data_IF_050422481845
#
_entry.id   IF_050422481845
#
_cell.length_a   1.000
_cell.length_b   1.000
_cell.length_c   1.000
_cell.angle_alpha   90.00
_cell.angle_beta   90.00
_cell.angle_gamma   90.00
#
_symmetry.space_group_name_H-M   'P 1'
#
loop_
_entity.id
_entity.type
_entity.pdbx_description
1 polymer ?
#
# COMPACT_ATOMS: atom_id res chain seq x y z
N UNK A 1 -46.94 62.61 30.32
CA UNK A 1 -45.86 61.89 31.84
C UNK A 1 -46.22 60.28 31.49
N UNK A 2 -47.77 60.25 32.18
CA UNK A 2 -48.19 58.53 32.43
C UNK A 2 -48.62 57.94 31.23
N UNK A 3 -49.01 58.53 30.22
CA UNK A 3 -49.35 58.01 28.95
C UNK A 3 -48.01 57.32 27.79
N UNK A 4 -46.86 58.44 28.34
CA UNK A 4 -45.24 58.03 27.83
C UNK A 4 -44.86 56.82 28.54
N UNK A 5 -45.09 55.92 29.93
CA UNK A 5 -44.83 55.30 30.28
C UNK A 5 -45.65 54.26 30.40
N UNK A 6 -46.99 53.83 29.25
CA UNK A 6 -47.27 53.12 29.30
C UNK A 6 -47.47 52.42 27.83
N UNK A 7 -46.31 53.56 27.08
CA UNK A 7 -46.37 53.18 25.55
C UNK A 7 -44.76 52.30 25.98
N UNK A 8 -43.88 53.20 26.32
CA UNK A 8 -42.81 52.51 26.94
C UNK A 8 -42.90 50.93 27.61
N UNK A 9 -43.09 50.89 28.68
CA UNK A 9 -43.42 49.29 28.96
C UNK A 9 -43.85 48.48 27.68
N UNK A 10 -45.26 48.65 26.56
CA UNK A 10 -45.99 47.98 25.58
C UNK A 10 -44.82 47.78 24.60
N UNK A 11 -43.46 48.62 24.24
CA UNK A 11 -42.62 48.28 23.77
C UNK A 11 -41.72 47.23 23.86
N UNK A 12 -41.04 47.69 25.53
CA UNK A 12 -40.23 46.62 25.97
C UNK A 12 -40.89 44.98 26.57
N UNK A 13 -42.25 44.94 26.75
CA UNK A 13 -43.09 43.64 26.51
C UNK A 13 -43.27 42.92 25.07
N UNK A 14 -42.92 44.23 24.45
CA UNK A 14 -42.97 43.29 22.78
C UNK A 14 -41.68 42.56 22.27
N UNK A 15 -40.54 44.01 22.23
CA UNK A 15 -39.01 43.16 22.65
C UNK A 15 -38.69 41.77 22.96
N UNK A 16 -39.42 41.66 24.26
CA UNK A 16 -39.04 40.58 25.12
C UNK A 16 -39.91 39.17 24.68
N UNK A 17 -41.02 39.59 24.42
CA UNK A 17 -41.91 38.50 23.29
C UNK A 17 -40.86 38.37 22.34
N UNK A 18 -40.34 39.43 21.22
CA UNK A 18 -39.87 39.02 20.06
C UNK A 18 -38.09 38.03 20.26
N UNK A 19 -37.65 38.38 21.20
CA UNK A 19 -36.86 37.84 21.64
C UNK A 19 -36.72 36.12 22.10
N UNK A 20 -38.05 36.19 23.06
CA UNK A 20 -38.04 34.90 23.22
C UNK A 20 -38.76 33.86 22.51
N UNK A 21 -39.25 34.36 21.21
CA UNK A 21 -39.70 33.57 19.67
C UNK A 21 -38.26 33.26 19.10
N UNK A 22 -37.30 34.66 18.59
CA UNK A 22 -36.54 34.09 18.74
C UNK A 22 -35.04 33.29 19.15
N UNK A 23 -35.20 32.99 20.03
CA UNK A 23 -34.46 32.07 20.66
C UNK A 23 -35.41 30.66 20.72
N UNK A 24 -36.81 30.73 21.05
CA UNK A 24 -37.19 29.12 20.52
C UNK A 24 -37.41 28.85 19.51
N UNK A 25 -37.19 29.10 18.21
CA UNK A 25 -36.88 29.70 17.14
C UNK A 25 -35.57 28.60 16.12
N UNK A 26 -34.30 29.30 17.65
CA UNK A 26 -32.86 28.97 17.23
C UNK A 26 -32.88 27.53 17.88
N UNK A 27 -33.55 27.68 18.79
CA UNK A 27 -33.58 25.81 19.62
C UNK A 27 -34.25 24.73 18.98
N UNK A 28 -35.15 25.14 18.34
CA UNK A 28 -36.68 24.01 18.01
C UNK A 28 -35.59 24.05 15.92
N UNK A 29 -35.01 25.18 15.46
CA UNK A 29 -34.08 24.88 14.27
C UNK A 29 -32.99 23.98 14.77
N UNK A 30 -32.11 23.97 15.80
CA UNK A 30 -30.74 23.12 16.14
C UNK A 30 -31.38 22.19 16.63
N UNK A 31 -32.84 21.49 16.97
CA UNK A 31 -33.39 20.36 16.90
C UNK A 31 -33.63 19.75 15.55
N UNK A 32 -34.01 20.24 14.64
CA UNK A 32 -34.39 19.87 13.82
C UNK A 32 -32.72 19.68 12.40
N UNK A 33 -32.11 20.27 12.76
CA UNK A 33 -30.84 20.30 12.37
C UNK A 33 -30.21 18.93 12.57
N UNK A 34 -30.12 18.71 14.22
CA UNK A 34 -29.21 17.41 15.29
C UNK A 34 -30.31 16.03 14.41
N UNK A 35 -31.35 15.74 14.50
CA UNK A 35 -32.39 14.80 14.49
C UNK A 35 -32.15 14.60 12.72
N UNK A 36 -32.20 16.08 11.66
CA UNK A 36 -31.70 15.53 10.40
C UNK A 36 -30.19 14.71 10.17
N UNK A 37 -29.27 15.73 10.96
CA UNK A 37 -27.78 14.40 10.94
C UNK A 37 -27.60 13.61 11.50
N UNK A 38 -28.38 13.20 12.86
CA UNK A 38 -28.84 11.51 13.35
C UNK A 38 -29.21 10.69 12.01
N UNK A 39 -30.35 11.29 11.48
CA UNK A 39 -30.95 10.32 10.19
C UNK A 39 -30.07 10.24 9.02
N UNK A 40 -29.24 11.25 8.72
CA UNK A 40 -27.61 11.06 7.99
C UNK A 40 -27.21 10.38 8.31
N UNK A 41 -26.36 10.10 9.99
CA UNK A 41 -26.10 9.29 9.96
C UNK A 41 -26.29 7.84 10.35
N UNK A 42 -27.78 7.47 11.12
CA UNK A 42 -28.09 6.11 10.64
C UNK A 42 -28.23 5.90 9.64
N UNK A 43 -28.28 6.31 7.98
CA UNK A 43 -28.70 5.47 6.87
C UNK A 43 -27.00 5.72 6.49
N UNK A 44 -26.07 6.38 7.11
CA UNK A 44 -25.22 5.98 6.25
C UNK A 44 -24.09 4.84 7.34
N UNK A 45 -24.38 4.87 8.40
CA UNK A 45 -23.58 4.17 9.52
C UNK A 45 -23.76 2.25 8.85
N UNK A 46 -24.69 1.89 8.56
CA UNK A 46 -24.62 0.24 7.94
C UNK A 46 -23.66 0.49 7.03
N UNK A 47 -23.29 0.99 5.99
CA UNK A 47 -22.16 1.39 5.04
C UNK A 47 -20.83 1.72 5.49
N UNK A 48 -20.67 2.48 6.34
CA UNK A 48 -19.66 3.15 7.46
C UNK A 48 -19.32 1.36 7.82
N UNK A 49 -19.75 1.31 8.98
CA UNK A 49 -19.43 0.12 9.78
C UNK A 49 -19.26 -1.37 9.14
N UNK A 50 -19.78 -1.56 7.51
CA UNK A 50 -19.21 -2.91 6.34
C UNK A 50 -17.95 -2.29 6.09
N UNK A 51 -17.32 -1.17 6.01
CA UNK A 51 -16.28 -0.96 5.30
C UNK A 51 -15.44 -0.61 6.47
N UNK A 52 -15.61 -0.57 7.52
CA UNK A 52 -14.83 -0.59 8.85
C UNK A 52 -14.39 -2.14 9.01
N UNK A 53 -15.43 -2.85 9.04
CA UNK A 53 -15.17 -4.03 9.40
C UNK A 53 -14.35 -4.83 8.05
N UNK A 54 -14.92 -4.70 6.89
CA UNK A 54 -14.46 -5.63 5.81
C UNK A 54 -13.33 -4.59 5.32
N UNK A 55 -12.92 -3.72 5.39
CA UNK A 55 -11.20 -3.14 5.25
C UNK A 55 -10.39 -2.41 6.20
N UNK A 56 -10.66 -1.45 6.55
CA UNK A 56 -9.74 -0.83 8.19
C UNK A 56 -9.71 -1.98 8.92
N UNK A 57 -10.56 -2.73 9.73
CA UNK A 57 -9.35 -3.80 10.63
C UNK A 57 -8.98 -4.78 9.54
N UNK A 58 -8.74 -5.65 9.03
CA UNK A 58 -8.36 -6.69 8.57
C UNK A 58 -6.52 -5.70 8.20
N UNK A 59 -6.73 -4.51 7.46
CA UNK A 59 -5.87 -3.34 7.05
C UNK A 59 -4.90 -3.34 8.37
N UNK A 60 -5.75 -3.02 9.41
CA UNK A 60 -5.07 -2.77 10.71
C UNK A 60 -4.26 -4.09 11.71
N UNK A 61 -5.08 -4.93 11.31
CA UNK A 61 -4.36 -6.60 12.04
C UNK A 61 -3.39 -6.87 11.41
N UNK A 62 -3.23 -6.40 10.42
CA UNK A 62 -2.11 -6.36 9.50
C UNK A 62 -0.74 -5.63 9.98
N UNK A 63 -1.52 -4.75 9.93
CA UNK A 63 -0.31 -3.49 10.32
C UNK A 63 0.01 -4.21 11.67
N UNK A 64 -0.87 -4.75 13.07
CA UNK A 64 -0.49 -4.68 14.13
C UNK A 64 0.17 -6.19 14.20
N UNK A 65 0.21 -7.22 13.43
CA UNK A 65 0.78 -8.08 13.33
C UNK A 65 2.46 -8.07 12.66
N UNK A 66 2.58 -6.92 11.99
CA UNK A 66 4.16 -6.83 11.44
C UNK A 66 4.81 -6.23 12.55
N UNK A 67 4.19 -5.59 14.19
CA UNK A 67 4.72 -5.23 15.06
C UNK A 67 4.80 -6.26 16.02
N UNK A 68 3.87 -6.86 16.23
CA UNK A 68 3.04 -8.09 17.64
C UNK A 68 4.34 -9.54 17.17
N UNK A 69 4.93 -9.10 18.30
CA UNK A 69 6.11 -10.42 18.84
C UNK A 69 6.23 -11.27 19.81
N UNK A 70 4.76 -11.38 20.64
CA UNK A 70 4.04 -11.80 21.99
C UNK A 70 4.50 -13.39 21.88
N UNK A 71 4.18 -14.10 20.36
CA UNK A 71 4.48 -15.19 19.98
C UNK A 71 5.98 -16.07 20.78
N UNK A 72 6.51 -15.24 20.54
CA UNK A 72 8.37 -15.55 21.06
C UNK A 72 8.12 -15.62 22.68
N UNK A 73 7.59 -14.34 23.11
CA UNK A 73 7.89 -14.01 25.08
C UNK A 73 6.81 -14.77 25.17
N UNK A 74 5.62 -15.48 25.02
CA UNK A 74 4.46 -16.61 25.26
C UNK A 74 5.12 -17.83 25.42
N UNK A 75 5.90 -17.93 24.10
CA UNK A 75 6.31 -19.57 24.06
C UNK A 75 7.54 -19.95 24.88
N UNK A 76 8.47 -18.74 25.30
CA UNK A 76 9.83 -19.31 25.80
C UNK A 76 9.76 -18.45 27.13
N UNK A 77 8.88 -18.17 27.51
CA UNK A 77 8.66 -16.95 28.85
C UNK A 77 9.72 -17.05 29.51
N UNK A 78 10.47 -17.96 30.51
CA UNK A 78 11.75 -18.28 31.36
C UNK A 78 12.33 -18.10 30.83
N UNK A 79 12.85 -18.61 29.57
CA UNK A 79 14.16 -18.63 28.73
C UNK A 79 14.46 -16.87 28.35
N UNK A 80 13.44 -16.22 28.19
CA UNK A 80 13.30 -14.76 27.43
C UNK A 80 13.61 -13.90 28.87
N UNK A 81 12.96 -14.03 30.09
CA UNK A 81 13.60 -13.54 31.06
C UNK A 81 14.70 -13.64 31.73
N UNK A 82 15.02 -15.09 31.55
CA UNK A 82 16.46 -15.25 32.22
C UNK A 82 17.72 -14.28 30.86
N UNK A 83 17.27 -14.12 29.66
CA UNK A 83 18.27 -13.32 28.77
C UNK A 83 18.03 -11.71 29.15
N UNK A 84 17.22 -11.26 29.92
CA UNK A 84 17.31 -9.79 30.20
C UNK A 84 18.37 -9.39 30.63
N UNK A 85 19.02 -10.26 31.72
CA UNK A 85 20.53 -9.86 32.46
C UNK A 85 21.54 -10.23 31.39
N UNK A 86 21.43 -10.94 30.29
CA UNK A 86 22.58 -11.21 29.18
C UNK A 86 23.40 -10.21 28.62
N UNK A 87 24.21 -9.58 28.55
CA UNK A 87 25.09 -8.65 27.97
C UNK A 87 25.24 -8.71 26.63
N UNK A 88 24.55 -9.64 25.88
CA UNK A 88 25.35 -10.39 24.69
C UNK A 88 27.01 -10.91 24.35
N UNK A 89 27.69 -10.72 24.99
CA UNK A 89 29.24 -11.00 25.15
C UNK A 89 28.82 -12.47 25.70
N UNK A 90 30.24 -13.66 24.55
CA UNK A 90 29.75 -14.78 25.11
C UNK A 90 28.80 -15.46 25.11
N UNK A 91 28.61 -16.66 25.80
CA UNK A 91 27.57 -17.59 26.27
C UNK A 91 26.57 -17.12 27.32
N UNK A 92 25.21 -17.27 27.12
CA UNK A 92 24.19 -17.49 28.34
C UNK A 92 24.90 -17.71 29.77
N UNK A 93 24.00 -17.02 30.55
CA UNK A 93 23.92 -17.91 32.02
C UNK A 93 23.53 -19.46 31.86
N UNK A 94 23.91 -20.31 32.80
CA UNK A 94 23.47 -21.95 32.97
C UNK A 94 22.44 -21.09 32.77
N UNK A 95 21.27 -20.48 34.00
CA UNK A 95 20.01 -20.31 33.93
C UNK A 95 19.23 -20.20 32.83
N UNK A 96 19.52 -19.54 31.42
CA UNK A 96 19.40 -19.65 30.63
C UNK A 96 19.23 -20.61 29.44
N UNK A 97 20.15 -21.50 29.98
CA UNK A 97 20.30 -22.20 29.10
C UNK A 97 19.28 -24.13 29.59
N UNK A 98 19.20 -23.86 31.03
CA UNK A 98 18.42 -24.47 31.81
C UNK A 98 16.43 -24.55 31.56
N UNK A 99 16.09 -23.32 31.37
CA UNK A 99 14.91 -22.75 31.19
C UNK A 99 14.81 -23.26 29.46
N UNK A 100 15.44 -22.96 28.81
CA UNK A 100 15.47 -22.70 27.15
C UNK A 100 15.40 -24.62 26.56
N UNK A 101 16.01 -25.52 27.19
CA UNK A 101 16.12 -26.94 27.24
C UNK A 101 14.98 -27.25 27.70
N UNK A 102 13.74 -26.70 29.22
CA UNK A 102 13.17 -27.54 29.09
C UNK A 102 11.59 -26.81 28.19
N UNK A 103 11.83 -25.30 27.85
CA UNK A 103 10.97 -25.00 27.12
C UNK A 103 10.76 -25.75 25.37
N UNK A 104 11.60 -25.26 25.24
CA UNK A 104 12.16 -25.90 23.64
C UNK A 104 11.71 -27.41 23.96
N UNK A 105 12.02 -28.44 24.64
CA UNK A 105 11.34 -29.41 24.68
C UNK A 105 9.98 -30.06 24.97
N UNK A 106 9.34 -29.42 25.91
CA UNK A 106 7.88 -28.50 25.83
C UNK A 106 6.96 -28.39 24.24
N UNK A 107 7.77 -27.69 23.48
CA UNK A 107 7.26 -26.78 22.52
C UNK A 107 7.68 -28.16 21.41
N UNK A 108 8.39 -28.99 21.62
CA UNK A 108 8.18 -30.13 20.46
C UNK A 108 7.45 -30.95 20.63
N UNK A 109 7.53 -31.23 22.13
CA UNK A 109 6.19 -32.56 22.23
C UNK A 109 4.92 -32.15 22.29
N UNK A 110 4.89 -30.28 22.24
CA UNK A 110 3.37 -30.06 21.73
C UNK A 110 3.28 -29.82 20.58
N UNK A 111 4.27 -30.31 19.39
CA UNK A 111 4.45 -29.71 17.81
C UNK A 111 4.01 -28.35 17.60
N UNK A 112 4.50 -27.51 18.70
CA UNK A 112 4.38 -25.66 18.28
C UNK A 112 5.66 -25.41 17.86
N UNK A 113 7.00 -26.42 18.61
CA UNK A 113 8.12 -25.93 18.06
C UNK A 113 8.84 -25.59 16.53
N UNK A 114 8.25 -25.53 15.16
CA UNK A 114 7.80 -25.26 14.27
C UNK A 114 7.44 -24.17 13.39
N UNK A 115 6.86 -23.91 14.62
CA UNK A 115 6.24 -22.39 14.29
C UNK A 115 6.94 -21.16 14.76
N UNK A 116 7.47 -21.71 15.95
CA UNK A 116 8.86 -20.95 16.61
C UNK A 116 10.13 -20.99 15.86
N UNK A 117 10.49 -22.26 15.09
CA UNK A 117 11.59 -22.38 14.63
C UNK A 117 11.75 -21.27 12.91
N UNK A 118 9.99 -21.64 12.64
CA UNK A 118 10.22 -20.64 11.41
C UNK A 118 10.10 -19.22 11.62
N UNK A 119 9.69 -18.24 12.78
CA UNK A 119 9.61 -16.91 13.08
C UNK A 119 11.39 -16.88 13.30
N UNK A 120 12.11 -17.62 14.43
CA UNK A 120 13.36 -16.91 14.73
C UNK A 120 14.49 -17.15 13.50
N UNK A 121 13.69 -17.95 12.30
CA UNK A 121 14.51 -18.45 10.95
C UNK A 121 14.51 -17.29 9.98
N UNK A 122 13.56 -16.29 10.86
CA UNK A 122 13.59 -15.14 9.85
C UNK A 122 14.59 -13.77 10.33
N UNK A 123 14.77 -14.40 11.55
CA UNK A 123 15.59 -13.17 12.28
C UNK A 123 17.27 -13.67 12.01
N UNK A 124 17.49 -15.02 12.18
CA UNK A 124 18.39 -15.82 11.98
C UNK A 124 18.84 -16.55 11.13
N UNK A 125 19.62 -16.89 9.51
CA UNK A 125 19.56 -17.73 9.08
C UNK A 125 20.14 -18.83 9.69
N UNK A 126 19.32 -20.32 9.44
CA UNK A 126 19.63 -21.43 9.87
C UNK A 126 19.25 -21.73 11.15
N UNK A 127 18.24 -20.70 11.85
CA UNK A 127 17.70 -21.12 13.58
C UNK A 127 16.58 -22.26 13.06
N UNK A 128 16.04 -22.28 12.05
CA UNK A 128 14.69 -23.51 11.95
C UNK A 128 15.66 -25.03 11.99
N UNK A 129 16.40 -24.86 11.52
CA UNK A 129 17.49 -26.60 11.65
C UNK A 129 17.57 -26.40 12.62
N UNK A 130 18.24 -25.16 12.96
CA UNK A 130 19.03 -25.35 15.16
C UNK A 130 18.09 -26.20 15.80
N UNK A 131 16.57 -25.34 16.22
CA UNK A 131 15.90 -25.72 16.62
C UNK A 131 15.26 -27.06 16.51
N UNK A 132 15.03 -27.54 15.57
CA UNK A 132 14.43 -28.30 15.10
C UNK A 132 15.26 -29.63 15.30
N UNK A 133 16.40 -29.41 15.18
CA UNK A 133 17.62 -30.41 15.51
C UNK A 133 17.65 -30.59 17.15
N UNK A 134 17.54 -29.50 18.10
CA UNK A 134 17.80 -29.56 19.40
C UNK A 134 16.69 -30.32 19.99
N UNK A 135 15.40 -29.87 19.26
CA UNK A 135 14.20 -30.28 20.04
C UNK A 135 14.07 -31.76 20.31
N UNK A 136 14.82 -32.17 18.73
CA UNK A 136 14.87 -34.11 18.81
C UNK A 136 15.72 -34.37 19.12
N UNK A 137 16.75 -34.12 19.29
CA UNK A 137 17.83 -34.67 20.28
C UNK A 137 17.19 -34.02 21.69
N UNK A 138 17.37 -33.34 22.13
CA UNK A 138 16.32 -32.89 24.03
C UNK A 138 15.60 -34.50 24.24
N UNK A 139 14.49 -34.81 22.93
CA UNK A 139 13.05 -35.32 23.13
C UNK A 139 13.61 -37.05 23.46
N UNK A 140 15.28 -36.91 22.95
CA UNK A 140 16.19 -38.19 23.25
C UNK A 140 17.15 -38.48 24.60
N UNK A 141 17.08 -37.34 25.25
CA UNK A 141 17.92 -37.43 26.97
C UNK A 141 16.97 -37.84 28.01
N UNK A 142 17.82 -38.64 28.78
CA UNK A 142 16.93 -39.27 30.01
C UNK A 142 16.81 -38.35 31.85
N UNK A 143 17.37 -37.04 31.28
CA UNK A 143 17.39 -35.83 32.07
C UNK A 143 17.66 -34.35 31.47
N UNK A 144 16.77 -33.87 32.64
CA UNK A 144 17.06 -32.12 32.07
C UNK A 144 16.76 -31.43 33.46
N UNK A 145 17.08 -30.57 33.55
CA UNK A 145 17.86 -29.76 32.61
C UNK A 145 19.02 -29.91 32.19
N UNK A 146 19.96 -29.45 30.94
CA UNK A 146 21.08 -29.44 30.43
C UNK A 146 22.18 -28.64 30.56
N UNK A 147 23.43 -28.66 30.80
CA UNK A 147 24.05 -27.75 31.07
C UNK A 147 24.85 -26.94 29.62
N UNK A 148 25.33 -25.87 30.07
CA UNK A 148 26.18 -25.03 28.45
C UNK A 148 26.78 -26.13 27.70
N UNK A 149 27.88 -26.64 28.06
CA UNK A 149 28.85 -27.93 27.68
C UNK A 149 28.47 -29.22 26.87
N UNK A 150 26.69 -29.22 27.86
CA UNK A 150 25.75 -30.60 26.84
C UNK A 150 24.96 -29.64 25.30
N UNK A 151 24.32 -28.13 25.83
CA UNK A 151 23.89 -28.14 24.83
C UNK A 151 25.03 -27.79 23.34
N UNK A 152 26.23 -27.53 23.66
CA UNK A 152 27.17 -27.47 22.57
C UNK A 152 27.35 -28.94 22.38
N UNK A 153 27.31 -29.60 22.79
CA UNK A 153 27.68 -31.08 22.29
C UNK A 153 26.14 -31.44 21.12
N UNK A 154 25.84 -30.61 21.96
CA UNK A 154 24.36 -31.04 20.47
C UNK A 154 24.38 -30.67 19.10
N UNK A 155 24.76 -29.36 19.35
CA UNK A 155 25.12 -28.28 18.44
C UNK A 155 26.04 -27.54 18.33
N UNK A 156 27.09 -27.34 17.57
CA UNK A 156 28.29 -25.89 18.30
C UNK A 156 27.83 -25.13 18.08
N UNK A 157 26.72 -24.84 16.79
CA UNK A 157 26.40 -23.61 16.85
C UNK A 157 25.90 -22.73 18.04
N UNK A 158 25.17 -23.75 19.27
CA UNK A 158 25.09 -22.72 20.21
C UNK A 158 26.05 -22.23 20.93
N UNK A 159 27.47 -22.41 20.60
CA UNK A 159 28.64 -21.68 21.25
C UNK A 159 28.78 -20.12 20.53
N UNK A 160 28.54 -20.06 19.70
CA UNK A 160 28.30 -18.72 19.09
C UNK A 160 26.80 -17.64 19.46
N UNK A 161 27.38 -16.60 20.45
CA UNK A 161 26.46 -15.59 20.71
C UNK A 161 25.21 -14.95 19.86
N UNK A 162 25.18 -14.64 18.67
CA UNK A 162 24.28 -14.36 17.72
C UNK A 162 23.47 -15.29 17.57
N UNK A 163 23.17 -16.48 17.85
CA UNK A 163 21.68 -17.11 18.10
C UNK A 163 21.21 -16.80 18.98
N UNK A 164 21.81 -16.49 20.04
CA UNK A 164 21.23 -16.13 21.58
C UNK A 164 20.60 -14.52 21.21
N UNK A 165 21.54 -13.80 20.81
CA UNK A 165 21.41 -12.55 20.91
C UNK A 165 20.09 -12.52 20.22
N UNK A 166 19.55 -13.01 18.86
CA UNK A 166 18.21 -13.26 17.89
C UNK A 166 16.90 -13.13 18.71
N UNK A 167 16.89 -14.56 20.20
CA UNK A 167 16.16 -14.54 21.39
C UNK A 167 16.28 -13.17 21.57
N UNK A 168 17.40 -12.47 22.31
CA UNK A 168 17.33 -11.38 23.36
C UNK A 168 16.28 -10.31 22.57
N UNK A 169 16.89 -9.66 21.22
CA UNK A 169 16.27 -8.66 20.59
C UNK A 169 14.77 -9.04 20.24
N UNK A 170 14.31 -10.51 20.58
CA UNK A 170 12.81 -10.58 20.07
C UNK A 170 11.86 -10.83 21.48
N UNK A 171 12.36 -10.51 22.36
CA UNK A 171 12.44 -10.27 23.55
C UNK A 171 11.22 -9.90 23.79
N UNK A 172 11.21 -8.46 23.47
CA UNK A 172 10.01 -7.83 23.42
C UNK A 172 8.66 -8.33 22.51
N UNK A 173 7.79 -7.53 23.76
CA UNK A 173 6.31 -7.52 22.98
C UNK A 173 5.98 -7.25 21.73
N UNK A 174 6.71 -6.51 21.37
CA UNK A 174 6.50 -5.53 20.00
C UNK A 174 8.12 -5.47 19.51
N UNK A 175 8.19 -5.67 18.06
CA UNK A 175 9.19 -5.80 17.18
C UNK A 175 9.03 -4.54 16.10
N UNK A 176 10.05 -4.05 16.01
CA UNK A 176 10.71 -3.45 14.49
C UNK A 176 11.23 -4.02 13.28
N UNK A 177 11.64 -5.39 14.07
CA UNK A 177 12.42 -6.24 12.88
C UNK A 177 12.09 -5.89 11.88
N UNK A 178 10.61 -6.50 11.38
CA UNK A 178 10.31 -6.11 10.20
C UNK A 178 10.34 -5.23 9.37
N UNK A 179 10.19 -4.19 10.34
CA UNK A 179 9.99 -2.87 9.26
C UNK A 179 12.13 -2.19 9.41
N UNK A 180 12.59 -2.75 9.49
CA UNK A 180 14.37 -2.68 9.42
C UNK A 180 14.31 -3.60 8.50
N UNK A 181 13.88 -4.78 8.12
CA UNK A 181 14.24 -5.60 7.51
C UNK A 181 13.41 -5.23 5.97
N UNK A 182 12.54 -4.27 5.94
CA UNK A 182 11.64 -3.70 4.84
C UNK A 182 12.24 -2.54 4.41
N UNK A 183 13.74 -2.08 5.22
CA UNK A 183 14.40 -0.84 5.02
C UNK A 183 15.82 -1.32 4.55
N UNK A 184 16.07 -2.95 4.27
CA UNK A 184 17.47 -3.76 4.07
C UNK A 184 18.34 -3.35 5.37
N UNK A 185 17.71 -3.24 6.57
CA UNK A 185 18.00 -3.19 8.02
C UNK A 185 18.32 -4.23 8.89
N UNK A 186 19.06 -4.36 9.59
CA UNK A 186 19.00 -5.42 10.44
C UNK A 186 19.86 -4.99 11.90
N UNK A 187 19.33 -6.06 13.23
CA UNK A 187 19.76 -5.64 14.61
C UNK A 187 21.39 -6.62 14.88
N UNK A 188 22.02 -6.09 14.92
CA UNK A 188 23.43 -6.54 14.98
C UNK A 188 23.28 -7.42 16.32
N UNK A 189 24.50 -8.30 16.49
CA UNK A 189 25.19 -9.10 18.02
C UNK A 189 24.38 -7.90 19.10
N UNK A 190 25.17 -7.20 18.70
CA UNK A 190 24.97 -5.78 19.94
C UNK A 190 23.84 -5.13 20.45
N UNK A 191 22.98 -5.23 19.53
CA UNK A 191 21.74 -4.42 19.52
C UNK A 191 21.85 -3.15 18.63
N UNK A 192 22.91 -3.21 18.07
CA UNK A 192 22.85 -1.79 17.01
C UNK A 192 22.03 -2.17 15.77
N UNK A 193 21.58 -0.81 14.88
CA UNK A 193 21.29 -1.23 13.62
C UNK A 193 22.46 -0.78 12.82
N UNK A 194 22.20 -2.11 11.41
CA UNK A 194 23.33 -1.80 10.57
C UNK A 194 22.37 -2.47 9.18
N UNK A 195 23.10 -2.27 8.25
CA UNK A 195 22.40 -2.48 6.58
C UNK A 195 22.35 -3.94 6.58
N UNK A 196 21.70 -4.70 6.08
CA UNK A 196 21.88 -6.28 5.71
C UNK A 196 23.22 -6.85 4.56
N UNK A 197 23.44 -7.82 4.78
CA UNK A 197 24.27 -8.24 3.42
C UNK A 197 23.60 -8.14 2.31
N UNK A 198 24.65 -7.52 1.94
CA UNK A 198 24.31 -7.40 -0.32
C UNK A 198 23.33 -8.24 -1.03
N UNK A 199 23.48 -9.34 -0.20
CA UNK A 199 22.67 -11.03 -0.73
C UNK A 199 21.04 -10.42 -0.33
N UNK A 200 20.70 -9.86 0.82
CA UNK A 200 19.52 -10.19 1.00
C UNK A 200 18.76 -8.24 1.31
N UNK A 201 19.56 -7.57 0.26
CA UNK A 201 19.74 -6.09 0.42
C UNK A 201 18.48 -5.97 -0.66
N UNK A 202 17.15 -5.90 -0.68
CA UNK A 202 16.37 -6.09 -1.92
C UNK A 202 15.25 -5.08 -1.60
N UNK A 203 14.60 -4.58 -0.86
CA UNK A 203 13.61 -3.85 -0.87
C UNK A 203 13.84 -2.73 -1.41
N UNK A 204 14.54 -1.57 -0.55
CA UNK A 204 14.35 -0.55 -0.56
C UNK A 204 15.09 -0.23 -2.46
N UNK A 205 15.87 -0.86 -3.34
CA UNK A 205 16.09 -0.99 -4.67
C UNK A 205 14.46 -1.23 -4.76
N UNK A 206 13.70 -2.02 -4.64
CA UNK A 206 13.00 -2.26 -5.19
C UNK A 206 11.55 -1.42 -4.82
N UNK A 207 11.04 -0.84 -3.92
CA UNK A 207 10.92 0.25 -3.41
C UNK A 207 10.74 1.51 -4.47
N UNK A 208 11.87 1.71 -4.83
CA UNK A 208 12.69 3.35 -5.37
C UNK A 208 12.34 2.54 -7.60
N UNK A 209 12.61 1.30 -7.92
CA UNK A 209 12.09 0.79 -8.72
C UNK A 209 10.43 0.73 -8.79
N UNK A 210 10.07 0.35 -8.38
CA UNK A 210 8.44 0.15 -8.20
C UNK A 210 7.63 1.96 -8.31
N UNK A 211 7.97 2.63 -7.61
CA UNK A 211 7.81 4.10 -7.53
C UNK A 211 8.01 4.57 -9.00
N UNK A 212 9.58 4.15 -9.74
CA UNK A 212 9.77 4.91 -10.88
C UNK A 212 9.15 4.51 -11.78
N UNK A 213 8.75 2.80 -12.03
CA UNK A 213 7.99 1.85 -12.91
C UNK A 213 6.33 2.88 -12.73
N UNK A 214 6.05 2.91 -11.53
CA UNK A 214 4.52 3.54 -11.61
C UNK A 214 4.11 5.59 -12.17
N UNK A 215 5.08 6.09 -12.00
CA UNK A 215 5.73 7.10 -12.42
C UNK A 215 5.84 7.15 -13.80
N UNK A 216 6.54 5.90 -15.07
CA UNK A 216 6.71 6.04 -16.04
C UNK A 216 5.39 5.38 -16.55
N UNK A 217 4.55 4.32 -15.92
CA UNK A 217 3.45 4.21 -16.33
C UNK A 217 2.22 5.33 -16.28
N UNK A 218 2.18 6.16 -15.42
CA UNK A 218 1.06 7.55 -15.33
C UNK A 218 2.14 8.17 -16.53
N UNK A 219 3.10 8.75 -16.40
CA UNK A 219 3.43 9.35 -17.91
C UNK A 219 2.85 9.11 -19.13
N UNK A 220 3.14 7.79 -19.20
CA UNK A 220 2.99 6.79 -20.38
C UNK A 220 1.35 6.96 -20.99
N UNK A 221 0.60 6.60 -20.08
CA UNK A 221 -0.76 6.76 -19.78
C UNK A 221 -1.19 8.06 -20.29
N UNK A 222 -0.23 9.01 -19.49
CA UNK A 222 -0.79 10.76 -19.52
C UNK A 222 -1.13 11.10 -21.22
N UNK A 223 0.09 11.06 -21.92
CA UNK A 223 0.57 11.00 -23.15
C UNK A 223 -0.10 10.63 -23.91
N UNK A 224 -0.51 8.91 -23.80
CA UNK A 224 -1.27 8.33 -24.61
C UNK A 224 -3.17 8.65 -24.62
N UNK A 225 -3.38 9.06 -23.06
CA UNK A 225 -4.52 9.72 -23.08
C UNK A 225 -5.16 11.06 -23.26
N UNK A 226 -4.74 11.68 -23.18
CA UNK A 226 -4.63 13.04 -23.39
C UNK A 226 -5.47 12.97 -25.30
N UNK A 227 -4.91 13.10 -26.09
CA UNK A 227 -5.20 13.00 -27.29
C UNK A 227 -6.64 12.41 -27.39
N UNK A 228 -6.57 11.12 -27.19
CA UNK A 228 -7.90 10.67 -26.68
C UNK A 228 -9.23 11.07 -26.42
N UNK A 229 -9.13 11.76 -25.11
CA UNK A 229 -9.47 12.30 -24.25
C UNK A 229 -10.28 13.62 -25.05
N UNK A 230 -9.20 14.40 -25.70
CA UNK A 230 -9.63 15.73 -26.18
C UNK A 230 -10.51 15.46 -27.27
N UNK A 231 -10.26 14.45 -28.33
CA UNK A 231 -11.01 14.24 -28.97
C UNK A 231 -12.32 13.21 -28.83
N UNK A 232 -12.48 13.03 -27.76
CA UNK A 232 -13.76 12.31 -27.72
C UNK A 232 -14.48 13.64 -26.62
N UNK A 233 -14.14 14.85 -26.58
CA UNK A 233 -14.74 15.68 -26.02
C UNK A 233 -15.16 16.62 -26.95
N UNK A 234 -14.72 16.67 -28.08
CA UNK A 234 -14.74 17.57 -29.08
C UNK A 234 -15.48 16.97 -30.06
N UNK A 235 -15.95 15.40 -30.39
CA UNK A 235 -16.54 14.96 -31.18
C UNK A 235 -18.02 15.19 -30.42
N UNK A 236 -19.08 15.05 -31.80
CA UNK A 236 -20.76 14.91 -31.30
C UNK A 236 -21.05 13.33 -30.65
N UNK A 237 -21.79 13.84 -29.81
CA UNK A 237 -21.93 13.04 -28.68
C UNK A 237 -22.62 11.01 -28.93
N UNK A 238 -23.24 11.21 -30.30
CA UNK A 238 -22.96 9.93 -30.63
C UNK A 238 -21.64 9.07 -31.30
N UNK A 239 -20.80 10.09 -31.92
CA UNK A 239 -19.33 9.25 -31.57
C UNK A 239 -18.61 8.98 -30.76
N UNK A 240 -18.87 10.30 -30.14
CA UNK A 240 -17.70 9.84 -28.36
C UNK A 240 -18.34 9.03 -27.59
N UNK A 241 -19.85 8.65 -27.63
CA UNK A 241 -20.31 6.91 -26.89
C UNK A 241 -19.57 6.41 -27.76
N UNK A 242 -19.77 6.19 -28.87
CA UNK A 242 -18.83 4.76 -29.74
C UNK A 242 -17.65 4.52 -29.47
N UNK A 243 -16.92 5.53 -29.16
CA UNK A 243 -15.13 5.68 -29.09
C UNK A 243 -15.05 5.16 -27.45
N UNK A 244 -15.95 6.01 -26.67
CA UNK A 244 -15.74 5.80 -25.14
C UNK A 244 -16.12 4.17 -25.08
N UNK A 245 -17.56 3.55 -25.40
CA UNK A 245 -17.58 1.94 -25.63
C UNK A 245 -16.27 1.16 -25.98
N UNK A 246 -15.54 1.39 -27.02
CA UNK A 246 -14.13 0.74 -27.17
C UNK A 246 -13.39 1.15 -26.23
N UNK A 247 -13.01 2.52 -25.98
CA UNK A 247 -11.77 2.77 -24.53
C UNK A 247 -12.58 2.04 -23.20
N UNK A 248 -13.94 1.74 -23.08
CA UNK A 248 -13.84 0.78 -21.84
C UNK A 248 -14.20 -0.70 -22.28
N UNK A 249 -13.68 -0.93 -23.37
CA UNK A 249 -14.40 -2.25 -24.18
C UNK A 249 -13.60 -3.28 -23.39
N UNK A 250 -11.88 -3.42 -22.59
CA UNK A 250 -11.28 -3.67 -21.36
C UNK A 250 -11.43 -4.45 -20.55
N UNK A 251 -12.64 -3.24 -20.07
CA UNK A 251 -12.85 -3.49 -18.81
C UNK A 251 -14.01 -4.61 -18.80
N UNK A 252 -14.71 -5.22 -19.79
CA UNK A 252 -15.38 -6.58 -19.96
C UNK A 252 -14.62 -7.26 -20.23
N UNK A 253 -13.26 -7.33 -20.28
CA UNK A 253 -12.43 -8.55 -19.97
C UNK A 253 -12.08 -9.19 -18.85
N UNK A 254 -11.79 -10.07 -18.42
CA UNK A 254 -10.90 -10.57 -16.84
C UNK A 254 -9.84 -10.03 -17.44
N UNK A 255 -8.71 -9.21 -15.95
CA UNK A 255 -7.85 -9.30 -15.91
C UNK A 255 -6.58 -10.22 -16.36
N UNK A 256 -6.77 -11.41 -16.03
CA UNK A 256 -6.23 -12.53 -16.37
C UNK A 256 -6.10 -12.74 -17.57
N UNK A 257 -6.67 -12.49 -18.45
CA UNK A 257 -7.04 -12.61 -20.01
C UNK A 257 -6.26 -11.64 -21.06
N UNK A 258 -6.59 -10.51 -20.21
CA UNK A 258 -5.73 -9.62 -20.92
C UNK A 258 -4.36 -9.62 -20.89
N UNK A 259 -3.52 -9.55 -19.24
CA UNK A 259 -2.06 -9.90 -18.80
C UNK A 259 -2.00 -11.46 -20.03
N UNK A 260 -2.38 -12.48 -19.93
CA UNK A 260 -2.14 -13.36 -20.77
C UNK A 260 -2.11 -12.85 -22.82
N UNK A 261 -2.82 -12.21 -23.38
CA UNK A 261 -2.71 -11.96 -24.09
C UNK A 261 -1.48 -11.06 -24.41
N UNK A 262 -1.02 -10.44 -23.63
CA UNK A 262 0.04 -9.72 -23.47
C UNK A 262 1.54 -10.76 -23.18
N UNK A 263 1.39 -11.61 -22.94
CA UNK A 263 2.06 -12.42 -23.25
C UNK A 263 2.61 -13.07 -24.63
N UNK A 264 1.39 -13.85 -24.92
CA UNK A 264 0.82 -14.06 -26.27
C UNK A 264 1.55 -12.90 -27.42
N UNK A 265 1.29 -11.94 -26.81
CA UNK A 265 1.60 -11.11 -28.12
C UNK A 265 3.05 -10.70 -27.97
N UNK A 266 3.56 -10.59 -26.78
CA UNK A 266 5.12 -10.39 -26.70
C UNK A 266 6.43 -11.09 -26.62
N UNK A 267 5.51 -12.83 -26.74
CA UNK A 267 6.96 -13.76 -26.48
C UNK A 267 7.46 -13.18 -27.65
N UNK A 268 9.11 -14.37 -27.69
CA UNK A 268 10.07 -14.22 -28.79
C UNK A 268 9.31 -14.60 -30.25
N UNK A 269 8.28 -15.89 -30.28
CA UNK A 269 7.48 -16.16 -31.37
C UNK A 269 6.35 -15.20 -31.30
N UNK A 270 6.02 -14.05 -30.84
CA UNK A 270 4.86 -13.67 -30.31
C UNK A 270 4.59 -12.86 -31.83
N UNK A 271 3.26 -12.24 -31.96
CA UNK A 271 2.83 -11.39 -33.15
C UNK A 271 3.66 -10.07 -33.31
N UNK A 272 4.08 -9.81 -32.18
CA UNK A 272 4.50 -8.14 -32.99
C UNK A 272 6.20 -8.53 -33.06
N UNK A 273 6.56 -9.45 -32.60
CA UNK A 273 8.14 -10.01 -33.47
C UNK A 273 8.03 -10.11 -34.31
N UNK A 274 6.90 -11.04 -34.96
CA UNK A 274 7.01 -11.03 -36.29
C UNK A 274 6.39 -9.94 -37.53
N UNK A 275 5.66 -8.76 -36.85
CA UNK A 275 5.08 -7.72 -37.21
C UNK A 275 6.52 -6.89 -37.05
N UNK A 276 7.49 -6.45 -36.39
CA UNK A 276 8.69 -5.72 -36.55
C UNK A 276 9.86 -6.79 -37.55
N UNK A 277 10.05 -8.12 -37.51
CA UNK A 277 10.79 -8.35 -38.42
C UNK A 277 10.53 -8.51 -39.85
N UNK A 278 8.79 -8.48 -40.16
CA UNK A 278 8.28 -8.57 -41.67
C UNK A 278 8.10 -6.74 -42.14
N UNK A 279 8.30 -5.69 -41.12
CA UNK A 279 8.20 -4.22 -41.40
C UNK A 279 9.60 -3.72 -42.14
N UNK A 280 10.62 -4.98 -41.58
CA UNK A 280 11.76 -4.67 -41.73
C UNK A 280 12.54 -3.88 -40.31
N UNK A 281 12.12 -3.51 -39.37
CA UNK A 281 12.46 -2.41 -38.57
C UNK A 281 13.47 -3.37 -37.56
N UNK A 282 13.40 -4.39 -37.53
CA UNK A 282 14.67 -5.72 -36.79
C UNK A 282 14.82 -6.65 -37.86
N UNK A 283 15.76 -7.06 -37.70
CA UNK A 283 16.34 -8.51 -38.19
C UNK A 283 16.03 -10.07 -37.31
N UNK A 284 16.43 -9.31 -35.87
CA UNK A 284 16.61 -10.58 -34.82
C UNK A 284 15.28 -10.28 -33.78
N UNK A 285 14.60 -11.31 -33.43
CA UNK A 285 13.78 -10.98 -32.52
C UNK A 285 14.20 -10.59 -30.66
N UNK A 286 13.32 -9.41 -30.61
CA UNK A 286 13.55 -8.73 -29.68
C UNK A 286 12.44 -9.39 -27.93
N UNK A 287 13.74 -9.44 -27.16
CA UNK A 287 12.93 -10.38 -25.85
C UNK A 287 12.32 -9.33 -25.14
N UNK A 288 10.57 -9.04 -25.81
CA UNK A 288 9.98 -8.19 -24.84
C UNK A 288 9.03 -8.51 -23.96
N UNK A 289 9.60 -10.16 -23.46
CA UNK A 289 8.46 -10.41 -22.33
C UNK A 289 9.44 -10.78 -20.68
N UNK A 290 8.71 -11.18 -19.71
CA UNK A 290 9.68 -11.28 -18.44
C UNK A 290 10.84 -10.19 -18.12
N UNK A 291 10.19 -8.92 -18.62
CA UNK A 291 11.15 -7.68 -17.93
C UNK A 291 10.50 -6.48 -17.91
N UNK A 292 10.84 -5.54 -17.67
CA UNK A 292 10.59 -4.44 -17.07
C UNK A 292 9.61 -4.01 -18.46
N UNK A 293 9.81 -4.05 -19.51
CA UNK A 293 9.28 -3.31 -20.65
C UNK A 293 8.01 -3.54 -20.83
N UNK A 294 7.97 -5.37 -20.96
CA UNK A 294 6.51 -5.92 -20.93
C UNK A 294 5.76 -5.65 -19.51
N UNK A 295 5.85 -5.58 -18.36
CA UNK A 295 5.25 -4.99 -17.28
C UNK A 295 5.20 -3.92 -17.89
N UNK A 296 5.65 -2.88 -18.08
CA UNK A 296 5.14 -1.34 -18.66
C UNK A 296 3.93 -1.53 -19.76
N UNK A 297 4.15 -1.79 -20.10
CA UNK A 297 3.43 -2.68 -21.84
C UNK A 297 1.70 -2.69 -21.41
N UNK A 298 2.10 -3.59 -20.51
CA UNK A 298 0.81 -4.42 -20.62
C UNK A 298 0.00 -3.50 -19.06
N UNK A 299 0.60 -2.83 -18.40
CA UNK A 299 0.12 -2.16 -17.33
C UNK A 299 -0.17 -0.74 -17.72
N UNK A 300 0.29 -0.19 -18.87
CA UNK A 300 -0.12 1.26 -19.90
C UNK A 300 -1.55 0.52 -20.22
N UNK A 301 -1.29 -0.74 -21.01
CA UNK A 301 -2.59 -0.98 -21.78
C UNK A 301 -4.22 -0.46 -20.73
N UNK A 302 -3.83 -1.60 -19.63
CA UNK A 302 -4.87 -2.10 -18.49
C UNK A 302 -5.64 -0.88 -17.60
N UNK A 303 -4.07 0.22 -17.35
CA UNK A 303 -4.65 1.79 -16.69
C UNK A 303 -5.14 2.72 -17.34
N UNK A 304 -4.66 2.63 -18.94
CA UNK A 304 -5.05 3.72 -19.34
C UNK A 304 -6.59 4.47 -19.67
N UNK A 305 -7.85 3.85 -19.46
CA UNK A 305 -8.93 4.03 -19.25
C UNK A 305 -9.26 4.85 -17.89
N UNK A 306 -8.27 4.11 -16.80
CA UNK A 306 -8.67 5.25 -15.47
C UNK A 306 -7.95 6.54 -15.86
N UNK A 307 -7.29 6.79 -16.73
CA UNK A 307 -6.22 7.92 -17.13
C UNK A 307 -7.55 8.96 -17.60
N UNK A 308 -7.99 8.09 -19.32
CA UNK A 308 -8.77 8.98 -19.81
C UNK A 308 -10.46 9.08 -19.45
N UNK A 309 -10.78 8.62 -18.09
CA UNK A 309 -12.16 8.75 -18.06
C UNK A 309 -11.91 10.45 -17.21
N UNK A 310 -11.54 10.28 -16.48
CA UNK A 310 -11.51 11.91 -15.52
C UNK A 310 -11.17 13.13 -16.82
N UNK A 311 -9.96 12.82 -17.68
CA UNK A 311 -9.50 13.48 -18.41
C UNK A 311 -10.81 14.29 -19.36
N UNK A 312 -11.24 13.19 -19.67
CA UNK A 312 -12.71 13.10 -20.73
C UNK A 312 -13.76 13.92 -19.59
N UNK A 313 -14.26 13.48 -19.12
CA UNK A 313 -14.81 14.53 -17.65
C UNK A 313 -14.85 15.83 -18.02
N UNK A 314 -13.88 16.21 -17.29
CA UNK A 314 -13.23 17.69 -17.17
C UNK A 314 -13.36 18.36 -18.72
N UNK A 315 -12.44 17.51 -19.84
CA UNK A 315 -12.53 18.47 -21.30
C UNK A 315 -13.71 18.64 -21.66
N UNK A 316 -15.16 18.01 -21.27
CA UNK A 316 -16.14 17.74 -21.66
C UNK A 316 -17.46 18.97 -21.43
N UNK A 317 -16.56 19.59 -19.93
CA UNK A 317 -17.01 20.28 -19.01
C UNK A 317 -16.42 21.80 -19.33
N UNK A 318 -15.43 21.86 -20.33
CA UNK A 318 -14.57 23.33 -20.85
C UNK A 318 -15.62 23.42 -21.81
N UNK A 319 -15.79 24.92 -22.02
CA UNK A 319 -16.81 25.83 -22.87
C UNK A 319 -16.36 26.37 -23.94
N UNK A 320 -16.43 25.88 -25.05
CA UNK A 320 -15.95 26.35 -26.48
C UNK A 320 -15.35 27.77 -26.17
N UNK A 321 -16.23 28.30 -25.92
CA UNK A 321 -16.07 29.91 -25.64
C UNK A 321 -14.42 30.66 -25.75
N UNK A 322 -13.97 30.02 -24.61
CA UNK A 322 -12.58 30.17 -24.10
C UNK A 322 -12.16 30.22 -24.91
N UNK A 323 -12.11 29.19 -25.87
CA UNK A 323 -10.91 28.67 -27.28
C UNK A 323 -11.46 29.67 -27.76
N UNK A 324 -12.71 30.35 -28.08
CA UNK A 324 -13.11 30.92 -29.57
C UNK A 324 -12.52 32.58 -28.79
N UNK A 325 -12.58 33.15 -27.75
CA UNK A 325 -12.40 34.51 -27.38
C UNK A 325 -11.04 34.30 -27.34
N UNK A 326 -10.29 33.19 -26.92
CA UNK A 326 -8.50 33.66 -26.85
C UNK A 326 -8.13 33.79 -28.47
N UNK A 327 -8.64 33.07 -29.64
CA UNK A 327 -8.25 33.56 -31.16
C UNK A 327 -9.25 34.50 -31.70
N UNK A 328 -10.15 35.29 -30.93
CA UNK A 328 -10.53 36.78 -31.48
C UNK A 328 -9.27 37.74 -30.61
N UNK A 329 -8.87 37.52 -29.94
CA UNK A 329 -7.85 38.37 -29.52
C UNK A 329 -6.47 38.08 -29.80
N UNK A 330 -6.79 37.24 -30.99
CA UNK A 330 -5.19 37.37 -32.00
C UNK A 330 -4.09 36.23 -31.88
N UNK A 331 -4.88 35.24 -30.41
CA UNK A 331 -4.12 34.30 -30.47
C UNK A 331 -4.07 32.58 -31.58
N UNK A 332 -2.82 32.38 -31.84
CA UNK A 332 -2.43 31.11 -32.61
C UNK A 332 -3.70 30.09 -32.05
N UNK A 333 -4.14 29.08 -32.62
CA UNK A 333 -4.39 27.59 -32.42
C UNK A 333 -3.57 27.41 -31.43
N UNK A 334 -1.91 26.88 -31.81
CA UNK A 334 -1.32 26.22 -30.57
C UNK A 334 -1.33 27.45 -28.97
N UNK A 335 -0.84 28.77 -29.14
CA UNK A 335 -0.96 29.47 -28.69
C UNK A 335 -2.68 29.32 -27.21
N UNK A 336 -3.30 29.62 -28.01
CA UNK A 336 -5.26 28.91 -27.07
C UNK A 336 -4.81 27.79 -26.53
N UNK A 337 -4.48 26.98 -27.29
CA UNK A 337 -4.51 25.21 -26.57
C UNK A 337 -3.87 25.54 -25.63
N UNK A 338 -1.94 25.93 -25.36
CA UNK A 338 -0.94 25.72 -24.49
C UNK A 338 -1.65 26.86 -23.47
N UNK A 339 -2.00 27.73 -23.86
CA UNK A 339 -2.12 29.03 -22.54
C UNK A 339 -3.73 29.04 -22.08
N UNK A 340 -4.64 28.38 -22.94
CA UNK A 340 -6.19 28.66 -22.21
C UNK A 340 -6.38 26.95 -21.99
N UNK A 341 -6.51 26.59 -23.32
CA UNK A 341 -7.35 25.35 -22.70
C UNK A 341 -6.21 24.07 -22.06
N UNK A 342 -5.16 23.45 -22.28
CA UNK A 342 -4.27 23.13 -21.55
C UNK A 342 -4.44 23.00 -20.19
N UNK A 343 -4.73 24.26 -19.22
CA UNK A 343 -4.50 24.92 -18.17
C UNK A 343 -5.81 24.86 -17.66
N UNK A 344 -6.80 24.81 -17.96
CA UNK A 344 -8.36 24.16 -17.43
C UNK A 344 -8.61 22.43 -17.76
N UNK A 345 -7.52 22.07 -18.26
CA UNK A 345 -7.64 20.73 -17.81
C UNK A 345 -6.83 19.84 -16.90
N UNK A 346 -5.79 20.76 -15.79
CA UNK A 346 -4.89 20.40 -14.99
C UNK A 346 -5.87 19.37 -13.91
N UNK A 347 -7.33 20.24 -13.57
CA UNK A 347 -8.07 19.12 -12.74
C UNK A 347 -8.15 17.83 -12.94
N UNK A 348 -8.11 17.43 -14.46
CA UNK A 348 -8.54 15.96 -14.76
C UNK A 348 -7.11 15.46 -15.33
N UNK A 349 -5.87 16.03 -15.44
CA UNK A 349 -4.74 15.50 -15.76
C UNK A 349 -4.37 15.09 -13.65
N UNK A 350 -4.91 15.45 -13.00
CA UNK A 350 -4.57 15.67 -11.97
C UNK A 350 -4.99 14.68 -11.31
N UNK A 351 -6.30 14.17 -11.65
CA UNK A 351 -7.54 13.47 -11.13
C UNK A 351 -6.79 11.69 -11.80
N UNK A 352 -7.02 12.19 -12.82
CA UNK A 352 -6.50 10.61 -14.13
C UNK A 352 -5.05 10.27 -13.47
N UNK A 353 -4.23 11.27 -13.14
CA UNK A 353 -2.50 10.97 -12.71
C UNK A 353 -2.40 10.03 -11.33
N UNK A 354 -3.62 10.67 -10.76
CA UNK A 354 -3.53 10.35 -9.26
C UNK A 354 -3.96 8.67 -8.91
N UNK A 355 -5.24 8.39 -9.89
CA UNK A 355 -5.84 7.88 -9.93
C UNK A 355 -4.81 6.36 -10.70
N UNK A 356 -3.95 7.05 -11.98
CA UNK A 356 -3.75 5.88 -12.47
C UNK A 356 -2.35 5.32 -11.80
N UNK A 357 -1.73 6.50 -11.00
CA UNK A 357 -0.19 5.98 -10.02
C UNK A 357 -0.78 5.28 -8.78
N UNK A 358 -2.01 5.98 -8.17
CA UNK A 358 -2.13 4.74 -6.80
C UNK A 358 -2.34 3.36 -7.49
N UNK A 359 -3.20 3.34 -8.45
CA UNK A 359 -3.48 1.65 -8.84
C UNK A 359 -2.55 0.54 -9.96
N UNK A 360 -1.27 1.69 -10.12
CA UNK A 360 -0.08 0.96 -10.57
C UNK A 360 0.76 0.30 -9.63
N UNK A 361 0.58 1.13 -8.32
CA UNK A 361 1.57 0.87 -7.35
C UNK A 361 1.16 -0.25 -6.59
N UNK A 362 0.26 -0.70 -6.34
CA UNK A 362 -0.29 -1.40 -5.92
C UNK A 362 -1.09 -2.66 -7.00
N UNK A 363 -0.32 -2.63 -7.96
CA UNK A 363 -0.56 -3.92 -8.73
C UNK A 363 0.54 -5.00 -8.93
N UNK A 364 0.71 -6.28 -8.83
CA UNK A 364 1.24 -7.28 -8.26
C UNK A 364 0.91 -8.40 -9.61
N UNK A 365 -0.17 -8.62 -9.82
CA UNK A 365 -0.43 -9.77 -11.02
C UNK A 365 0.22 -9.74 -11.98
N UNK A 366 -0.09 -8.43 -12.91
CA UNK A 366 0.51 -8.56 -14.19
C UNK A 366 2.03 -8.14 -14.29
N UNK A 367 2.96 -7.88 -13.39
CA UNK A 367 4.47 -7.49 -13.08
C UNK A 367 4.62 -9.19 -12.42
N UNK A 368 3.66 -9.79 -11.83
CA UNK A 368 4.34 -11.02 -11.70
C UNK A 368 3.91 -12.23 -13.13
N UNK A 369 3.21 -11.86 -13.49
CA UNK A 369 3.25 -12.46 -14.85
C UNK A 369 4.11 -12.30 -16.23
N UNK A 370 4.35 -10.90 -16.35
CA UNK A 370 4.98 -10.68 -17.57
C UNK A 370 6.30 -10.49 -17.18
N UNK A 371 6.63 -9.85 -16.02
CA UNK A 371 7.76 -8.96 -15.58
C UNK A 371 9.32 -9.71 -15.23
N UNK A 372 9.08 -11.26 -15.03
CA UNK A 372 10.28 -11.79 -14.81
C UNK A 372 10.40 -11.27 -13.86
N UNK A 373 11.69 -11.39 -13.55
CA UNK A 373 12.62 -11.01 -11.77
C UNK A 373 12.95 -8.94 -12.40
N UNK A 374 13.36 -8.75 -13.75
CA UNK A 374 13.16 -7.39 -13.57
C UNK A 374 12.38 -6.48 -13.75
N UNK A 375 10.81 -7.21 -13.81
CA UNK A 375 9.34 -6.29 -13.86
C UNK A 375 8.57 -6.64 -12.47
N UNK A 376 9.57 -7.08 -11.68
CA UNK A 376 8.88 -7.02 -10.64
C UNK A 376 8.96 -5.44 -9.79
N UNK A 377 7.56 -5.42 -8.59
CA UNK A 377 7.36 -4.55 -7.70
C UNK A 377 7.46 -4.76 -6.75
N UNK A 378 7.58 -3.79 -5.48
CA UNK A 378 7.04 -4.40 -3.93
C UNK A 378 5.90 -5.23 -3.75
N UNK A 379 4.86 -4.08 -4.61
CA UNK A 379 3.48 -5.50 -4.33
C UNK A 379 3.63 -7.05 -4.84
N UNK A 380 4.69 -7.43 -5.31
CA UNK A 380 4.90 -8.40 -6.10
C UNK A 380 5.50 -9.55 -4.87
N UNK A 381 6.20 -8.93 -3.96
CA UNK A 381 7.29 -9.46 -2.45
C UNK A 381 5.87 -9.06 -1.64
N UNK A 382 5.09 -8.03 -1.62
CA UNK A 382 4.30 -8.29 -0.26
C UNK A 382 2.95 -9.96 -0.60
N UNK A 383 2.70 -9.85 -2.03
CA UNK A 383 1.95 -11.22 -2.36
C UNK A 383 2.57 -12.49 -1.68
N UNK A 384 3.91 -12.22 -2.15
CA UNK A 384 5.01 -13.55 -2.01
C UNK A 384 4.92 -13.58 -0.67
N UNK A 385 4.92 -12.93 0.46
CA UNK A 385 5.20 -12.95 1.90
C UNK A 385 4.46 -13.35 2.63
N UNK A 386 3.21 -12.85 1.60
CA UNK A 386 1.56 -13.61 2.14
C UNK A 386 0.98 -15.15 1.54
N UNK A 387 1.32 -15.03 0.80
CA UNK A 387 0.93 -16.77 -0.24
C UNK A 387 1.73 -17.57 0.19
N UNK A 388 2.96 -17.54 0.04
CA UNK A 388 4.55 -18.55 -0.63
C UNK A 388 4.87 -18.64 0.81
N UNK A 389 5.47 -17.50 1.22
CA UNK A 389 6.81 -17.72 2.72
C UNK A 389 5.74 -17.77 3.93
N UNK A 390 4.31 -17.22 3.91
CA UNK A 390 3.83 -16.90 4.80
C UNK A 390 4.39 -16.31 6.12
N UNK A 391 4.76 -15.09 5.83
CA UNK A 391 5.29 -14.26 6.52
C UNK A 391 4.28 -12.70 6.89
N UNK A 392 3.28 -13.05 7.50
CA UNK A 392 2.37 -11.69 7.35
C UNK A 392 2.99 -10.71 7.84
N UNK A 393 4.10 -10.89 8.99
CA UNK A 393 4.76 -9.37 9.80
C UNK A 393 5.50 -8.81 8.67
N UNK A 394 6.20 -9.40 7.85
CA UNK A 394 7.04 -8.69 6.81
C UNK A 394 6.38 -8.60 5.43
N UNK A 395 4.99 -8.91 5.34
CA UNK A 395 3.74 -8.34 4.33
C UNK A 395 3.35 -7.16 4.89
N UNK A 396 2.83 -7.16 6.12
CA UNK A 396 2.64 -5.81 7.19
C UNK A 396 3.43 -4.76 7.60
N UNK A 397 4.26 -5.18 7.06
CA UNK A 397 5.71 -4.02 7.32
C UNK A 397 5.58 -3.46 5.60
N UNK A 398 6.08 -4.11 5.04
CA UNK A 398 6.28 -3.64 3.38
C UNK A 398 5.00 -3.02 3.21
N UNK A 399 3.69 -3.52 3.34
CA UNK A 399 2.17 -3.02 2.87
C UNK A 399 2.30 -1.47 3.87
N UNK A 400 2.36 -1.75 5.10
CA UNK A 400 2.49 -0.23 5.79
C UNK A 400 3.60 0.99 5.39
N UNK A 401 4.67 0.12 5.06
CA UNK A 401 5.40 1.77 4.55
C UNK A 401 4.67 1.93 2.95
N UNK A 402 4.49 1.00 2.25
CA UNK A 402 3.63 1.58 0.86
C UNK A 402 2.31 2.24 1.29
N UNK A 403 1.76 1.95 1.96
CA UNK A 403 0.46 2.78 2.73
C UNK A 403 1.06 3.85 3.22
N UNK A 404 1.79 4.13 3.82
CA UNK A 404 2.78 5.59 4.36
C UNK A 404 2.98 6.29 3.30
N UNK A 405 3.91 5.83 2.21
CA UNK A 405 4.36 6.45 0.90
C UNK A 405 3.61 6.79 0.28
N UNK A 406 2.06 5.86 -0.12
CA UNK A 406 1.15 6.62 -1.07
C UNK A 406 0.45 7.72 -0.01
N UNK A 407 0.32 7.45 1.22
CA UNK A 407 -0.74 8.88 1.99
C UNK A 407 0.06 10.06 2.11
N UNK A 408 1.17 9.51 1.94
CA UNK A 408 2.12 10.98 2.15
C UNK A 408 2.11 11.86 0.16
N UNK A 409 1.81 10.93 -0.75
CA UNK A 409 2.27 11.44 -1.79
C UNK A 409 0.29 11.53 -2.32
N UNK A 410 -0.27 11.28 -1.89
CA UNK A 410 -1.35 11.94 -2.07
C UNK A 410 -1.96 13.43 -1.33
N UNK A 411 -1.29 12.91 -0.20
CA UNK A 411 -0.89 14.64 0.65
C UNK A 411 -0.72 15.77 -0.17
N UNK A 412 0.31 15.52 -0.38
CA UNK A 412 1.50 16.77 -1.55
C UNK A 412 1.09 16.97 -2.84
N UNK A 413 0.10 15.76 -3.49
CA UNK A 413 -0.76 16.03 -4.77
C UNK A 413 -1.68 17.11 -3.99
N UNK A 414 -2.56 16.49 -2.86
CA UNK A 414 -3.73 17.26 -2.81
C UNK A 414 -3.31 18.47 -2.39
N UNK A 415 -2.28 19.14 -2.03
CA UNK A 415 -2.01 20.32 -1.77
C UNK A 415 -1.58 21.24 -2.74
N UNK A 416 -0.95 20.28 -4.00
CA UNK A 416 -0.36 21.14 -5.20
C UNK A 416 -1.43 20.89 -5.84
N UNK A 417 -2.25 20.23 -6.17
CA UNK A 417 -3.04 20.59 -7.25
C UNK A 417 -4.38 20.78 -7.09
N UNK A 418 -4.85 21.06 -5.50
CA UNK A 418 -6.05 21.77 -4.54
C UNK A 418 -7.29 21.06 -5.27
N UNK A 419 -7.49 19.75 -4.69
CA UNK A 419 -8.83 19.37 -5.03
C UNK A 419 -10.10 20.25 -4.36
N UNK A 420 -9.95 21.89 -3.48
CA UNK A 420 -10.77 21.93 -3.02
C UNK A 420 -11.03 23.21 -4.64
N UNK A 421 -10.37 23.21 -5.68
CA UNK A 421 -10.36 23.88 -6.66
C UNK A 421 -11.62 23.25 -7.71
N UNK A 422 -12.03 22.25 -7.32
CA UNK A 422 -12.71 21.02 -8.31
C UNK A 422 -14.06 21.18 -7.97
N UNK A 423 -14.39 22.32 -7.02
CA UNK A 423 -15.99 23.02 -7.50
C UNK A 423 -16.07 23.67 -8.62
N UNK A 424 -16.25 22.94 -9.44
CA UNK A 424 -16.68 23.46 -10.63
C UNK A 424 -18.48 23.43 -10.78
N UNK A 425 -18.75 24.57 -10.91
CA UNK A 425 -19.66 24.96 -11.03
C UNK A 425 -21.06 24.41 -10.33
N UNK A 426 -21.52 24.76 -9.19
CA UNK A 426 -23.04 24.53 -8.94
C UNK A 426 -23.81 25.76 -9.13
#
# INVERSE_FOLDING_TARGET
MSRELTALDSVLEIERQVHEQETNLKAQLQKAERRKKLRSIMLTTPLVCFILLTFAFPILDMLFRSVDNREISQSLPQTIQALESWDYQGQPHQEVIEAFSVEVLALYQSKELPKIANRMNIEESGMRSLLMKTGRKLSRLTSLPISVTQLAKLDKRWANPKYWAAFKNLSGALTFSHYLAALDLQVNEFGDIEPQPEKRQIYVDLFFKTFWMSISITLICLVMAYPVAYLLANLPDKRANLLLIIVLLPFWTSLLVRTTSWIVLLQNQGVINDLLIWSGFTSERIQMIHNTFGTVVSMVHILLPFMILPLYSVMKGISPTYFRAARSLGATPFIAFMKIYMPLTLPGIGAGALLTFILSIGFYITPALVGGRSGQMISNMIAYHMQTSLNWGMAGALGGLLLFVVLVLFYMFNRVVGINNLKVGG
#
